data_IF_558313794710
#
_entry.id   IF_558313794710
#
_cell.length_a   1.000
_cell.length_b   1.000
_cell.length_c   1.000
_cell.angle_alpha   90.00
_cell.angle_beta   90.00
_cell.angle_gamma   90.00
#
_symmetry.space_group_name_H-M   'P 1'
#
loop_
_entity.id
_entity.type
_entity.pdbx_description
1 polymer ?
#
# COMPACT_ATOMS: atom_id res chain seq x y z
N UNK A 1 -1.64 -4.96 19.01
CA UNK A 1 -2.29 -4.91 17.43
C UNK A 1 -3.21 -5.72 17.13
N UNK A 2 -4.27 -5.32 17.22
CA UNK A 2 -5.90 -5.84 16.07
C UNK A 2 -5.37 -6.20 14.89
N UNK A 3 -5.14 -7.42 14.22
CA UNK A 3 -4.76 -7.04 12.67
C UNK A 3 -5.50 -6.98 11.76
N UNK A 4 -7.22 -6.14 11.84
CA UNK A 4 -7.53 -5.50 11.19
C UNK A 4 -7.26 -3.63 11.32
N UNK A 5 -6.46 -3.05 12.26
CA UNK A 5 -5.63 -2.30 12.25
C UNK A 5 -5.16 -1.88 11.19
N UNK A 6 -3.65 -3.11 11.58
CA UNK A 6 -2.55 -3.14 11.21
C UNK A 6 -2.89 -2.82 9.56
N UNK A 7 -3.71 -3.98 9.14
CA UNK A 7 -3.82 -4.10 7.62
C UNK A 7 -4.87 -2.86 7.27
N UNK A 8 -5.60 -2.15 7.78
CA UNK A 8 -5.76 -1.04 7.62
C UNK A 8 -4.65 0.78 7.19
N UNK A 9 -3.86 0.44 8.48
CA UNK A 9 -3.06 1.34 8.34
C UNK A 9 -1.79 0.70 7.25
N UNK A 10 -1.30 -0.34 6.95
CA UNK A 10 -0.80 -0.88 5.54
C UNK A 10 -1.30 -0.66 4.32
N UNK A 11 -2.91 -0.36 4.17
CA UNK A 11 -3.24 0.13 3.27
C UNK A 11 -3.07 1.06 3.00
N UNK A 12 -3.42 2.19 3.86
CA UNK A 12 -3.32 3.59 3.62
C UNK A 12 -1.59 4.00 3.31
N UNK A 13 -0.96 3.61 3.97
CA UNK A 13 0.68 3.72 3.51
C UNK A 13 0.63 3.05 2.19
N UNK A 14 0.54 2.09 1.35
CA UNK A 14 0.19 1.48 0.10
C UNK A 14 -0.22 2.64 -0.62
N UNK A 15 -1.37 3.19 -0.46
CA UNK A 15 -1.68 3.90 -1.36
C UNK A 15 -1.32 5.87 -1.25
N UNK A 16 -0.67 5.94 -0.21
CA UNK A 16 0.33 7.57 0.10
C UNK A 16 1.33 7.13 -0.72
N UNK A 17 2.26 5.69 -1.13
CA UNK A 17 3.21 5.46 -1.70
C UNK A 17 2.63 5.99 -2.90
N UNK A 18 1.59 5.18 -3.61
CA UNK A 18 1.51 4.67 -4.85
C UNK A 18 1.30 6.08 -5.70
N UNK A 19 0.69 7.65 -4.55
CA UNK A 19 0.26 8.87 -5.06
C UNK A 19 1.63 9.54 -5.12
N UNK A 20 2.47 9.10 -3.86
CA UNK A 20 4.12 9.92 -4.43
C UNK A 20 4.50 9.28 -5.82
N UNK A 21 4.35 8.19 -5.90
CA UNK A 21 4.92 7.13 -7.11
C UNK A 21 4.44 7.65 -8.52
N UNK A 22 3.21 7.92 -8.62
CA UNK A 22 2.70 8.87 -9.47
C UNK A 22 3.07 10.71 -9.64
N UNK A 23 3.38 11.16 -8.62
CA UNK A 23 3.38 12.32 -9.03
C UNK A 23 5.17 12.54 -9.17
N UNK A 24 5.95 11.88 -8.84
CA UNK A 24 7.19 11.59 -9.40
C UNK A 24 7.09 11.20 -11.05
N UNK A 25 6.41 10.63 -11.42
CA UNK A 25 6.47 9.69 -12.81
C UNK A 25 5.69 10.81 -13.70
N UNK A 26 4.96 11.50 -13.26
CA UNK A 26 4.01 12.95 -13.75
C UNK A 26 4.89 13.87 -13.84
N UNK A 27 6.22 14.42 -13.04
CA UNK A 27 6.22 15.46 -13.06
C UNK A 27 7.89 15.52 -13.62
N UNK A 28 8.42 16.32 -14.48
CA UNK A 28 9.44 16.25 -14.93
C UNK A 28 10.43 16.80 -13.72
N UNK A 29 11.73 16.43 -14.21
CA UNK A 29 12.72 16.64 -13.24
C UNK A 29 11.86 16.74 -11.38
N UNK A 30 11.41 15.43 -11.47
CA UNK A 30 11.06 15.79 -9.91
C UNK A 30 12.49 15.68 -8.98
N UNK A 31 12.86 15.73 -8.38
CA UNK A 31 13.94 15.50 -7.49
C UNK A 31 14.11 14.20 -6.90
N UNK A 32 13.19 13.37 -6.33
CA UNK A 32 13.14 12.28 -6.37
C UNK A 32 12.74 10.95 -7.19
N UNK A 33 13.15 11.39 -8.83
CA UNK A 33 13.28 10.58 -9.87
C UNK A 33 13.74 9.67 -9.67
N UNK A 34 14.99 9.58 -9.27
CA UNK A 34 16.19 8.77 -8.88
C UNK A 34 15.98 7.27 -8.13
N UNK A 35 15.09 7.91 -7.22
CA UNK A 35 14.13 6.88 -6.24
C UNK A 35 12.82 6.27 -6.77
N UNK A 36 12.40 6.07 -7.99
CA UNK A 36 10.59 6.01 -8.23
C UNK A 36 10.95 4.59 -7.31
N UNK A 37 11.69 3.89 -8.37
CA UNK A 37 11.07 2.32 -8.15
C UNK A 37 11.37 1.98 -6.28
N UNK A 38 12.03 2.37 -5.31
CA UNK A 38 12.00 2.59 -3.95
C UNK A 38 10.38 2.87 -3.51
N UNK A 39 10.08 3.97 -4.03
CA UNK A 39 8.56 4.01 -3.56
C UNK A 39 7.14 2.89 -4.08
N UNK A 40 7.50 2.78 -5.39
CA UNK A 40 6.58 1.58 -6.13
C UNK A 40 7.06 0.00 -5.32
N UNK A 41 8.10 -0.31 -4.95
CA UNK A 41 8.55 -1.89 -3.98
C UNK A 41 7.62 -1.13 -2.86
N UNK A 42 8.25 -0.34 -1.87
CA UNK A 42 7.50 0.19 -0.73
C UNK A 42 6.06 0.35 -0.59
N UNK A 43 5.19 0.45 -1.90
CA UNK A 43 3.61 0.27 -2.69
C UNK A 43 3.83 -0.89 -2.38
N UNK A 44 4.42 -1.83 -3.20
CA UNK A 44 4.09 -2.93 -3.42
C UNK A 44 3.79 -3.96 -1.46
N UNK A 45 4.89 -3.69 -1.14
CA UNK A 45 4.87 -4.32 -0.13
C UNK A 45 4.27 -4.17 1.24
N UNK A 46 3.34 -2.88 1.01
CA UNK A 46 2.32 -2.06 2.15
C UNK A 46 1.58 -3.03 1.35
N UNK A 47 0.54 -2.92 0.14
CA UNK A 47 -0.04 -3.66 0.08
C UNK A 47 -0.41 -5.00 -0.12
N UNK A 48 0.57 -6.28 0.15
CA UNK A 48 0.64 -6.92 0.30
C UNK A 48 0.36 -7.49 1.83
N UNK A 49 1.37 -6.69 2.77
CA UNK A 49 1.02 -6.22 4.26
C UNK A 49 -0.45 -6.39 4.50
N UNK A 50 -1.07 -5.59 4.15
CA UNK A 50 -2.26 -5.09 4.65
C UNK A 50 -3.09 -6.50 3.86
N UNK A 51 -3.16 -7.12 2.50
CA UNK A 51 -4.24 -8.09 2.33
C UNK A 51 -3.54 -9.25 3.18
N UNK A 52 -2.56 -9.42 3.64
CA UNK A 52 -2.06 -10.68 4.36
C UNK A 52 -2.60 -10.83 5.78
N UNK A 53 -3.32 -9.79 6.45
CA UNK A 53 -3.80 -9.07 7.76
C UNK A 53 -5.53 -8.67 7.65
N UNK A 54 -5.43 -8.29 6.51
CA UNK A 54 -6.88 -8.66 6.32
C UNK A 54 -7.93 -9.61 6.76
N UNK A 55 -8.31 -9.44 7.60
CA UNK A 55 -9.14 -10.58 7.95
C UNK A 55 -10.36 -10.59 7.14
N UNK A 56 -10.30 -11.42 5.95
CA UNK A 56 -11.72 -11.71 5.45
C UNK A 56 -12.78 -12.66 6.50
N UNK A 57 -13.98 -11.68 6.49
CA UNK A 57 -15.32 -12.22 7.52
C UNK A 57 -14.99 -14.07 6.65
N UNK A 58 -14.84 -14.81 7.99
CA UNK A 58 -15.39 -16.41 7.96
C UNK A 58 -16.49 -16.46 6.46
N UNK A 59 -16.69 -17.69 5.45
CA UNK A 59 -17.90 -17.91 4.93
C UNK A 59 -18.98 -18.41 5.43
N UNK A 60 -19.12 -17.85 7.13
CA UNK A 60 -20.54 -17.97 7.58
C UNK A 60 -21.85 -17.04 6.96
N UNK A 61 -21.90 -16.98 5.27
CA UNK A 61 -23.25 -16.49 5.21
C UNK A 61 -23.79 -17.81 4.31
N UNK A 62 -23.05 -19.11 4.24
CA UNK A 62 -23.62 -20.31 3.74
C UNK A 62 -23.92 -21.69 4.84
N UNK A 63 -24.11 -20.74 5.97
CA UNK A 63 -24.87 -21.77 7.02
C UNK A 63 -25.92 -21.62 7.21
#
# INVERSE_FOLDING_TARGET
MLAPAFAFDEQNRAEGLAVRAQEITTTPDHPSAGSLHLYQESARAAFEAAAAHAVQPDEGWRS
#
